data_IF_783352043669
#
_entry.id   IF_783352043669
#
_cell.length_a   1.000
_cell.length_b   1.000
_cell.length_c   1.000
_cell.angle_alpha   90.00
_cell.angle_beta   90.00
_cell.angle_gamma   90.00
#
_symmetry.space_group_name_H-M   'P 1'
#
loop_
_entity.id
_entity.type
_entity.pdbx_description
1 polymer ?
#
# COMPACT_ATOMS: atom_id res chain seq x y z
N UNK A 1 10.78 -15.38 -0.36
CA UNK A 1 10.03 -14.68 -1.61
C UNK A 1 10.25 -13.42 -1.79
N UNK A 2 10.24 -13.12 -3.46
CA UNK A 2 10.74 -11.77 -3.76
C UNK A 2 9.74 -10.60 -3.66
N UNK A 3 10.06 -9.45 -3.45
CA UNK A 3 9.25 -8.41 -2.84
C UNK A 3 7.98 -8.75 -3.89
N UNK A 4 8.13 -8.67 -5.18
CA UNK A 4 7.28 -8.61 -6.36
C UNK A 4 6.13 -9.67 -6.31
N UNK A 5 6.25 -10.93 -5.79
CA UNK A 5 5.89 -11.89 -5.75
C UNK A 5 4.62 -11.90 -4.68
N UNK A 6 5.28 -10.91 -3.17
CA UNK A 6 4.48 -10.75 -2.19
C UNK A 6 3.33 -9.92 -2.31
N UNK A 7 4.05 -8.70 -3.17
CA UNK A 7 3.18 -7.80 -3.51
C UNK A 7 1.98 -8.09 -4.89
N UNK A 8 1.99 -9.29 -5.87
CA UNK A 8 1.57 -10.13 -6.26
C UNK A 8 0.19 -10.76 -5.61
N UNK A 9 0.57 -11.82 -4.31
CA UNK A 9 -0.34 -12.03 -3.81
C UNK A 9 -1.20 -10.99 -2.97
N UNK A 10 -0.77 -10.49 -2.23
CA UNK A 10 -1.57 -9.26 -1.66
C UNK A 10 -2.35 -8.73 -2.08
N UNK A 11 -2.02 -8.43 -3.57
CA UNK A 11 -2.86 -7.14 -4.47
C UNK A 11 -4.08 -7.92 -4.74
N UNK A 12 -3.60 -9.50 -5.22
CA UNK A 12 -4.62 -10.10 -5.94
C UNK A 12 -5.66 -10.80 -4.78
N UNK A 13 -5.77 -11.11 -3.71
CA UNK A 13 -5.97 -11.10 -2.08
C UNK A 13 -6.91 -10.06 -2.03
N UNK A 14 -6.09 -8.69 -1.97
CA UNK A 14 -6.89 -7.20 -1.96
C UNK A 14 -8.26 -7.32 -3.02
N UNK A 15 -7.65 -7.57 -4.18
CA UNK A 15 -8.52 -7.19 -5.22
C UNK A 15 -9.94 -8.22 -5.24
N UNK A 16 -9.78 -9.56 -4.80
CA UNK A 16 -10.60 -10.84 -4.55
C UNK A 16 -11.60 -10.17 -3.05
N UNK A 17 -11.08 -9.55 -2.32
CA UNK A 17 -11.62 -9.55 -1.41
C UNK A 17 -12.56 -7.94 -1.45
N UNK A 18 -12.19 -6.94 -1.89
CA UNK A 18 -12.73 -5.71 -2.01
C UNK A 18 -13.16 -5.56 -3.07
N UNK A 19 -13.05 -6.17 -3.97
CA UNK A 19 -13.81 -5.97 -5.58
C UNK A 19 -13.45 -4.56 -6.22
N UNK A 20 -11.98 -4.62 -6.00
CA UNK A 20 -11.49 -3.49 -6.81
C UNK A 20 -9.89 -3.46 -6.84
N UNK A 21 -9.15 -2.77 -7.71
CA UNK A 21 -8.01 -3.29 -7.84
C UNK A 21 -7.32 -1.63 -6.50
N UNK A 22 -5.68 -1.73 -5.85
CA UNK A 22 -5.06 -1.04 -5.52
C UNK A 22 -4.50 -0.03 -6.58
N UNK A 23 -5.06 1.65 -5.66
CA UNK A 23 -4.41 2.83 -6.48
C UNK A 23 -2.96 2.42 -6.41
N UNK A 24 -2.59 3.39 -7.43
CA UNK A 24 -0.53 3.34 -7.79
C UNK A 24 -0.64 3.97 -5.75
N UNK A 25 -1.11 4.69 -5.36
CA UNK A 25 -0.58 5.39 -4.14
C UNK A 25 -0.93 4.46 -2.95
N UNK A 26 -1.86 3.19 -2.82
CA UNK A 26 -1.85 2.14 -2.10
C UNK A 26 -0.86 1.13 -2.25
N UNK A 27 -0.58 0.63 -3.86
CA UNK A 27 0.59 0.27 -4.04
C UNK A 27 2.01 0.74 -3.87
N UNK A 28 2.58 2.11 -3.92
CA UNK A 28 3.45 2.85 -3.65
C UNK A 28 3.48 2.48 -1.47
N UNK A 29 2.82 2.81 -1.18
CA UNK A 29 2.36 2.19 0.18
C UNK A 29 2.69 1.03 0.98
N UNK A 30 2.64 -0.24 0.39
CA UNK A 30 2.62 -1.51 0.24
C UNK A 30 4.08 -1.93 0.30
N UNK A 31 4.71 -1.17 -1.07
CA UNK A 31 6.29 -1.45 -1.26
C UNK A 31 7.17 -1.07 -0.55
N UNK A 32 6.60 0.69 -0.19
CA UNK A 32 7.57 1.43 1.12
C UNK A 32 7.36 0.61 2.39
N UNK A 33 6.14 -0.04 2.87
CA UNK A 33 6.33 -0.73 4.04
C UNK A 33 7.06 -1.83 4.10
N UNK A 34 6.87 -2.51 3.19
CA UNK A 34 7.77 -4.08 3.06
C UNK A 34 9.39 -3.39 3.03
N UNK A 35 9.71 -2.27 2.41
CA UNK A 35 11.00 -2.08 2.49
C UNK A 35 11.72 -1.19 3.55
N UNK A 36 10.44 -1.22 4.39
CA UNK A 36 10.93 -0.34 5.81
C UNK A 36 11.10 1.10 5.33
N UNK A 37 10.50 1.88 4.26
CA UNK A 37 10.50 3.11 3.78
C UNK A 37 9.83 4.13 4.45
N UNK A 38 9.75 4.99 5.19
CA UNK A 38 9.28 6.36 5.33
C UNK A 38 8.04 6.58 4.88
N UNK A 39 7.09 7.39 5.15
CA UNK A 39 6.25 8.26 4.39
C UNK A 39 7.24 9.08 3.59
N UNK A 40 8.10 9.82 4.48
CA UNK A 40 8.51 10.82 3.15
C UNK A 40 9.51 10.38 2.24
N UNK A 41 9.69 8.86 2.05
CA UNK A 41 10.95 8.19 1.36
C UNK A 41 9.74 7.75 0.02
N UNK A 42 8.72 7.18 0.70
CA UNK A 42 7.54 6.98 -0.24
C UNK A 42 7.32 8.01 -1.12
N UNK A 43 6.92 9.13 -0.26
CA UNK A 43 6.38 10.00 -1.20
C UNK A 43 7.58 11.17 -2.45
N UNK A 44 8.92 10.88 -1.72
CA UNK A 44 9.88 11.11 -2.70
C UNK A 44 9.92 10.03 -3.85
N UNK A 45 9.50 8.96 -3.52
CA UNK A 45 9.67 7.60 -4.48
C UNK A 45 8.96 7.80 -5.50
N UNK A 46 7.50 8.43 -5.45
CA UNK A 46 6.29 7.94 -5.50
C UNK A 46 5.68 9.25 -6.58
N UNK A 47 6.46 10.45 -6.04
CA UNK A 47 5.96 11.68 -6.67
C UNK A 47 4.76 12.51 -5.82
N UNK A 48 4.25 11.24 -4.76
CA UNK A 48 2.66 12.09 -4.25
C UNK A 48 3.44 12.88 -2.73
N UNK A 49 1.96 13.85 -2.55
CA UNK A 49 3.00 14.45 -1.48
C UNK A 49 2.84 13.76 0.09
N UNK A 50 3.51 14.40 0.97
CA UNK A 50 3.96 13.87 2.37
C UNK A 50 2.40 13.52 2.95
N UNK A 51 1.84 14.55 2.83
CA UNK A 51 0.26 14.45 3.12
C UNK A 51 -0.89 13.90 2.99
N UNK A 52 -0.58 13.61 1.40
CA UNK A 52 -1.88 12.89 0.66
C UNK A 52 -1.22 11.58 1.71
N UNK A 53 -0.28 11.14 1.28
CA UNK A 53 0.20 9.62 2.22
C UNK A 53 -0.28 9.25 3.06
N UNK A 54 0.35 10.19 3.82
CA UNK A 54 0.09 9.91 5.49
C UNK A 54 -1.43 10.17 6.08
N UNK A 55 -2.26 11.52 5.53
CA UNK A 55 -3.51 11.50 6.22
C UNK A 55 -4.41 10.87 5.29
N UNK A 56 -3.97 10.99 3.90
CA UNK A 56 -5.82 10.14 3.23
C UNK A 56 -5.59 8.73 2.73
N UNK A 57 -4.33 8.20 2.02
CA UNK A 57 -3.88 7.23 1.53
C UNK A 57 -3.70 5.92 2.56
N UNK A 58 -2.68 6.08 3.67
CA UNK A 58 -2.12 5.55 4.09
C UNK A 58 -3.34 5.28 5.54
N UNK A 59 -3.72 5.95 6.19
CA UNK A 59 -4.72 5.49 7.23
C UNK A 59 -5.85 4.38 6.57
N UNK A 60 -6.15 4.88 5.03
CA UNK A 60 -7.16 3.91 4.52
C UNK A 60 -6.96 2.77 4.02
N UNK A 61 -5.78 2.17 4.13
CA UNK A 61 -5.03 1.32 3.31
C UNK A 61 -4.63 0.70 4.45
N UNK A 62 -4.24 1.02 5.57
CA UNK A 62 -3.99 0.14 6.89
C UNK A 62 -5.03 -0.32 7.19
N UNK A 63 -6.18 0.51 7.14
CA UNK A 63 -7.43 -0.02 7.79
C UNK A 63 -7.87 -1.15 6.93
N UNK A 64 -7.75 -1.28 5.64
CA UNK A 64 -8.15 -1.85 5.24
C UNK A 64 -7.31 -3.47 5.07
N UNK A 65 -5.94 -3.13 5.45
CA UNK A 65 -5.03 -4.30 5.04
C UNK A 65 -5.33 -5.41 6.57
N UNK A 66 -5.97 -4.29 7.84
CA UNK A 66 -6.26 -4.79 8.96
C UNK A 66 -7.59 -6.22 8.92
N UNK A 67 -8.51 -5.03 7.82
CA UNK A 67 -9.85 -5.93 7.64
C UNK A 67 -9.60 -7.43 7.20
N UNK A 68 -8.60 -7.38 5.82
CA UNK A 68 -8.49 -8.17 5.64
C UNK A 68 -7.90 -9.84 6.23
N UNK A 69 -6.98 -9.39 7.33
CA UNK A 69 -6.03 -10.27 7.84
C UNK A 69 -6.89 -11.05 9.03
N UNK A 70 -8.38 -10.63 9.19
CA UNK A 70 -9.26 -10.86 10.64
C UNK A 70 -10.10 -11.83 10.38
#
# INVERSE_FOLDING_TARGET
MDITQALEVISAEMSAQIDRSLSEAEIALLVGAWENQTYEQIAEASGYSLIYLQRDVGPRFWKLLRAING
#
